data_IF_496934331567
#
_entry.id   IF_496934331567
#
_cell.length_a   1.000
_cell.length_b   1.000
_cell.length_c   1.000
_cell.angle_alpha   90.00
_cell.angle_beta   90.00
_cell.angle_gamma   90.00
#
_symmetry.space_group_name_H-M   'P 1'
#
loop_
_entity.id
_entity.type
_entity.pdbx_description
1 polymer ?
#
# COMPACT_ATOMS: atom_id res chain seq x y z
N UNK A 1 22.00 -6.37 23.35
CA UNK A 1 20.80 -6.75 23.52
C UNK A 1 20.21 -5.32 22.32
N UNK A 2 20.59 -5.99 20.89
CA UNK A 2 20.29 -4.37 20.05
C UNK A 2 20.15 -5.73 18.38
N UNK A 3 19.50 -6.68 18.33
CA UNK A 3 19.72 -6.99 17.04
C UNK A 3 18.25 -7.27 16.77
N UNK A 4 17.17 -7.59 17.63
CA UNK A 4 15.52 -7.85 17.29
C UNK A 4 15.26 -6.61 16.73
N UNK A 5 14.89 -5.75 17.51
CA UNK A 5 14.34 -4.28 17.36
C UNK A 5 14.44 -3.55 15.50
N UNK A 6 15.99 -4.43 15.31
CA UNK A 6 15.97 -4.27 13.32
C UNK A 6 15.26 -5.18 12.97
N UNK A 7 14.82 -6.05 13.03
CA UNK A 7 13.58 -6.60 11.90
C UNK A 7 12.60 -5.83 12.12
N UNK A 8 11.61 -5.33 13.34
CA UNK A 8 10.93 -4.89 13.13
C UNK A 8 10.40 -3.63 12.46
N UNK A 9 11.99 -2.71 12.58
CA UNK A 9 11.61 -1.64 12.20
C UNK A 9 12.16 -1.63 10.29
N UNK A 10 12.84 -2.16 9.83
CA UNK A 10 12.95 -2.60 8.81
C UNK A 10 12.09 -3.21 8.31
N UNK A 11 11.54 -3.90 8.25
CA UNK A 11 10.21 -4.38 7.67
C UNK A 11 9.08 -3.42 7.67
N UNK A 12 8.74 -2.98 9.05
CA UNK A 12 7.45 -2.12 8.46
C UNK A 12 8.22 -0.52 7.77
N UNK A 13 9.47 -0.45 8.13
CA UNK A 13 9.94 0.87 7.34
C UNK A 13 10.03 0.44 5.64
N UNK A 14 9.83 -0.88 4.97
CA UNK A 14 10.18 -1.97 3.65
C UNK A 14 8.72 -1.49 3.05
N UNK A 15 7.98 -1.96 3.81
CA UNK A 15 6.23 -1.77 3.79
C UNK A 15 5.65 0.08 3.47
N UNK A 16 6.33 0.43 4.33
CA UNK A 16 5.51 2.24 4.61
C UNK A 16 5.69 2.99 3.27
N UNK A 17 8.03 2.34 2.82
CA UNK A 17 8.31 3.13 1.39
C UNK A 17 7.10 2.58 0.06
N UNK A 18 6.25 1.31 0.40
CA UNK A 18 5.65 1.12 -0.65
C UNK A 18 4.35 2.03 -0.47
N UNK A 19 3.76 1.60 0.66
CA UNK A 19 2.39 2.52 0.72
C UNK A 19 2.39 4.15 0.39
N UNK A 20 3.94 4.64 0.60
CA UNK A 20 3.93 5.87 -0.04
C UNK A 20 3.89 6.17 -1.53
N UNK A 21 4.51 5.24 -2.21
CA UNK A 21 4.51 4.92 -3.65
C UNK A 21 3.49 4.91 -3.75
N UNK A 22 2.74 3.78 -3.15
CA UNK A 22 0.94 3.17 -3.51
C UNK A 22 -0.21 4.60 -3.50
N UNK A 23 0.28 5.24 -2.28
CA UNK A 23 -0.72 6.84 -2.66
C UNK A 23 -0.77 8.01 -3.59
N UNK A 24 0.82 7.83 -3.97
CA UNK A 24 1.01 9.06 -4.61
C UNK A 24 0.39 8.33 -6.54
N UNK A 25 0.63 7.01 -6.48
CA UNK A 25 0.22 6.44 -8.12
C UNK A 25 -1.42 6.73 -7.73
N UNK A 26 -2.25 5.99 -6.66
CA UNK A 26 -3.65 6.22 -6.72
C UNK A 26 -4.36 7.66 -6.93
N UNK A 27 -3.46 8.63 -6.21
CA UNK A 27 -3.59 9.86 -6.33
C UNK A 27 -3.96 10.79 -7.91
N UNK A 28 -2.40 10.02 -8.33
CA UNK A 28 -2.21 10.35 -9.88
C UNK A 28 -3.53 10.14 -10.78
N UNK A 29 -3.79 8.95 -10.52
CA UNK A 29 -4.55 8.21 -10.90
C UNK A 29 -6.08 8.80 -10.90
N UNK A 30 -6.61 8.91 -9.66
CA UNK A 30 -8.09 9.60 -9.26
C UNK A 30 -7.97 11.23 -9.92
N UNK A 31 -6.95 11.79 -9.64
CA UNK A 31 -7.05 13.28 -10.36
C UNK A 31 -7.20 13.53 -11.47
N UNK A 32 -6.69 12.39 -12.23
CA UNK A 32 -6.57 12.15 -13.95
C UNK A 32 -8.08 11.65 -14.56
N UNK A 33 -8.78 11.07 -13.90
CA UNK A 33 -9.89 10.15 -13.35
C UNK A 33 -10.92 11.99 -13.37
N UNK A 34 -11.06 12.06 -12.31
CA UNK A 34 -11.43 13.18 -12.01
C UNK A 34 -11.66 14.55 -13.21
N UNK A 35 -10.54 14.58 -13.32
CA UNK A 35 -10.38 15.79 -14.67
C UNK A 35 -10.70 15.36 -16.15
N UNK A 36 -10.70 13.88 -16.54
CA UNK A 36 -11.49 13.07 -17.39
C UNK A 36 -13.07 13.72 -17.71
N UNK A 37 -13.37 13.14 -16.35
CA UNK A 37 -14.62 13.35 -16.01
C UNK A 37 -15.58 14.73 -15.94
N UNK A 38 -14.63 15.96 -15.73
CA UNK A 38 -14.46 17.29 -16.05
C UNK A 38 -14.35 17.96 -17.31
N UNK A 39 -13.66 17.36 -17.95
CA UNK A 39 -13.20 17.82 -19.55
C UNK A 39 -14.67 17.01 -20.58
N UNK A 40 -15.02 15.86 -20.11
CA UNK A 40 -16.05 15.38 -20.70
C UNK A 40 -17.51 15.88 -20.72
N UNK A 41 -17.56 16.97 -19.31
CA UNK A 41 -18.64 17.65 -19.28
C UNK A 41 -19.02 18.99 -20.46
N UNK A 42 -19.64 18.66 -21.37
CA UNK A 42 -20.26 19.78 -22.08
C UNK A 42 -20.09 20.86 -21.51
N UNK A 43 -19.62 21.89 -22.22
CA UNK A 43 -19.83 23.40 -21.94
C UNK A 43 -21.56 23.90 -21.76
N UNK A 44 -21.57 24.33 -20.67
CA UNK A 44 -23.45 24.86 -21.46
C UNK A 44 -23.38 25.73 -22.70
N UNK A 45 -24.69 26.04 -23.51
CA UNK A 45 -24.80 26.06 -24.98
C UNK A 45 -24.33 27.69 -25.02
N UNK A 46 -23.34 28.20 -25.70
CA UNK A 46 -22.73 29.58 -25.78
C UNK A 46 -23.83 30.44 -26.23
N UNK A 47 -24.10 31.33 -24.97
CA UNK A 47 -24.62 32.76 -25.04
C UNK A 47 -23.49 33.42 -26.11
N UNK A 48 -24.10 34.03 -27.20
CA UNK A 48 -23.08 34.79 -27.91
C UNK A 48 -22.60 35.96 -27.58
N UNK A 49 -21.00 35.83 -27.27
CA UNK A 49 -20.00 37.26 -27.16
C UNK A 49 -18.93 36.73 -26.87
N UNK A 50 -17.79 37.03 -27.88
CA UNK A 50 -16.69 37.36 -27.95
C UNK A 50 -15.73 36.01 -28.02
N UNK A 51 -14.94 36.57 -28.72
CA UNK A 51 -13.78 35.04 -29.10
C UNK A 51 -13.14 35.03 -28.26
N UNK A 52 -12.81 33.21 -27.50
CA UNK A 52 -11.66 33.03 -26.61
C UNK A 52 -10.78 32.07 -27.35
N UNK A 53 -9.41 32.77 -27.80
CA UNK A 53 -8.42 31.60 -28.11
C UNK A 53 -8.12 31.07 -26.83
N UNK A 54 -8.58 29.16 -26.72
CA UNK A 54 -7.93 28.86 -25.97
C UNK A 54 -6.83 28.92 -25.54
N UNK A 55 -6.45 28.94 -23.69
CA UNK A 55 -5.76 28.98 -23.12
C UNK A 55 -4.86 27.84 -23.14
N UNK A 56 -3.09 27.41 -22.76
CA UNK A 56 -2.68 26.78 -22.57
C UNK A 56 -2.71 25.73 -21.89
N UNK A 57 -3.03 24.70 -22.13
CA UNK A 57 -3.58 23.38 -21.51
C UNK A 57 -2.84 23.11 -20.26
N UNK A 58 -3.97 23.04 -19.34
CA UNK A 58 -3.25 23.19 -17.87
C UNK A 58 -1.83 22.17 -17.55
N UNK A 59 -0.78 22.25 -16.59
CA UNK A 59 -0.19 21.23 -16.39
C UNK A 59 -0.84 20.04 -16.26
N UNK A 60 -1.74 19.97 -15.12
CA UNK A 60 -2.15 18.91 -14.90
C UNK A 60 -3.08 18.16 -16.13
N UNK A 61 -3.63 18.83 -17.27
CA UNK A 61 -4.04 18.28 -18.50
C UNK A 61 -2.83 17.79 -19.25
N UNK A 62 -2.18 18.28 -19.81
CA UNK A 62 -0.80 17.69 -20.46
C UNK A 62 -0.38 16.31 -19.54
N UNK A 63 -0.63 16.25 -18.56
CA UNK A 63 0.26 15.59 -17.63
C UNK A 63 -0.32 13.91 -17.62
N UNK A 64 -1.97 14.35 -17.49
CA UNK A 64 -2.72 13.06 -17.44
C UNK A 64 -2.86 12.52 -18.77
N UNK A 65 -2.86 13.38 -20.24
CA UNK A 65 -3.22 12.95 -20.83
C UNK A 65 -1.57 12.63 -21.71
N UNK A 66 -0.33 12.74 -21.60
CA UNK A 66 0.56 11.83 -21.35
C UNK A 66 0.81 10.69 -20.28
N UNK A 67 0.21 10.52 -19.46
CA UNK A 67 0.26 9.52 -18.33
C UNK A 67 -0.81 8.27 -19.10
N UNK A 68 -2.06 8.81 -19.49
CA UNK A 68 -3.28 8.23 -20.16
C UNK A 68 -3.69 8.19 -21.34
N UNK A 69 -2.89 8.10 -22.40
CA UNK A 69 -3.00 8.37 -23.75
C UNK A 69 -4.65 7.72 -24.74
N UNK A 70 -4.91 6.72 -24.10
CA UNK A 70 -6.07 6.39 -24.56
C UNK A 70 -7.48 6.66 -23.74
N UNK A 71 -6.93 7.86 -22.82
CA UNK A 71 -8.39 8.67 -22.12
C UNK A 71 -8.88 7.93 -20.96
N UNK A 72 -10.21 7.99 -20.29
CA UNK A 72 -10.80 8.21 -19.36
C UNK A 72 -10.05 6.86 -18.71
N UNK A 73 -10.69 5.61 -19.86
CA UNK A 73 -10.66 3.87 -19.29
C UNK A 73 -9.47 3.64 -19.19
N UNK A 74 -8.13 4.18 -19.19
CA UNK A 74 -6.43 3.60 -18.99
C UNK A 74 -6.68 4.14 -17.55
N UNK A 75 -7.18 5.50 -17.58
CA UNK A 75 -7.09 6.52 -16.05
C UNK A 75 -8.17 5.27 -14.98
N UNK A 76 -9.07 4.63 -15.06
CA UNK A 76 -9.81 4.50 -14.29
C UNK A 76 -9.20 2.94 -13.63
N UNK A 77 -9.32 2.01 -15.36
CA UNK A 77 -8.58 0.73 -14.70
C UNK A 77 -7.46 0.72 -14.24
N UNK A 78 -6.13 2.30 -14.15
CA UNK A 78 -5.09 2.61 -13.31
C UNK A 78 -5.44 2.78 -11.61
N UNK A 79 -6.64 3.51 -11.77
CA UNK A 79 -7.54 3.58 -10.42
C UNK A 79 -7.02 2.50 -9.75
N UNK A 80 -8.30 1.68 -10.21
CA UNK A 80 -8.53 0.13 -9.32
C UNK A 80 -7.57 -0.74 -9.53
N UNK A 81 -6.58 -0.55 -10.05
CA UNK A 81 -5.78 -1.33 -10.09
C UNK A 81 -4.59 -0.60 -8.56
N UNK A 82 -4.41 0.81 -8.83
CA UNK A 82 -3.47 1.50 -7.89
C UNK A 82 -4.33 1.04 -6.29
N UNK A 83 -5.73 0.90 -6.75
CA UNK A 83 -6.26 1.14 -5.03
C UNK A 83 -5.97 -0.47 -4.68
N UNK A 84 -6.01 -1.33 -5.47
CA UNK A 84 -5.93 -2.59 -5.04
C UNK A 84 -4.99 -3.17 -4.74
N UNK A 85 -3.52 -2.76 -4.87
CA UNK A 85 -2.10 -2.16 -5.01
C UNK A 85 -1.91 -1.70 -3.39
N UNK A 86 -2.88 -0.40 -2.84
CA UNK A 86 -2.65 0.27 -1.44
C UNK A 86 -3.34 -0.54 -0.84
N UNK A 87 -4.26 -1.05 -0.72
CA UNK A 87 -5.48 -2.30 -0.03
C UNK A 87 -4.36 -3.06 0.57
N UNK A 88 -3.45 -3.79 -0.18
CA UNK A 88 -2.42 -4.56 -0.13
C UNK A 88 -1.34 -4.18 0.49
N UNK A 89 -1.05 -3.37 0.33
CA UNK A 89 0.30 -2.89 1.30
C UNK A 89 -0.29 -2.07 2.31
N UNK A 90 -1.77 -1.29 2.67
CA UNK A 90 -2.30 -1.34 4.34
C UNK A 90 -2.47 -2.71 4.81
N UNK A 91 -3.04 -3.39 4.62
CA UNK A 91 -3.42 -4.65 4.70
C UNK A 91 -2.13 -5.47 5.51
N UNK A 92 -1.11 -5.93 4.51
CA UNK A 92 0.35 -6.27 5.01
C UNK A 92 0.96 -5.58 6.44
N UNK A 93 0.78 -4.25 6.24
CA UNK A 93 1.48 -3.08 7.36
C UNK A 93 0.64 -3.60 8.78
N UNK A 94 -0.59 -3.69 8.80
CA UNK A 94 -1.50 -4.14 9.66
C UNK A 94 -1.18 -5.28 10.08
N UNK A 95 -0.54 -6.31 9.32
CA UNK A 95 -0.40 -7.73 9.31
C UNK A 95 1.40 -7.93 9.91
N UNK A 96 1.72 -6.90 10.22
CA UNK A 96 3.03 -6.98 10.55
C UNK A 96 2.75 -5.79 11.93
N UNK A 97 2.32 -4.81 12.44
CA UNK A 97 1.91 -4.51 13.26
C UNK A 97 1.06 -5.87 14.17
N UNK A 98 0.42 -6.48 13.87
CA UNK A 98 -0.35 -7.26 14.32
C UNK A 98 0.49 -8.63 14.83
N UNK A 99 1.62 -8.62 14.53
CA UNK A 99 2.35 -9.64 14.76
C UNK A 99 3.37 -9.36 16.14
N UNK A 100 3.74 -7.61 16.07
CA UNK A 100 4.48 -7.33 17.69
C UNK A 100 2.80 -7.47 18.63
N UNK A 101 2.98 -8.44 19.50
CA UNK A 101 1.17 -8.55 20.06
C UNK A 101 1.24 -8.04 21.08
N UNK A 102 2.57 -7.33 21.73
CA UNK A 102 2.54 -6.41 22.79
C UNK A 102 3.13 -4.75 22.45
N UNK A 103 2.72 -4.92 21.41
CA UNK A 103 3.07 -3.43 20.76
C UNK A 103 4.50 -2.69 21.36
N UNK A 104 5.72 -3.46 21.39
CA UNK A 104 6.77 -2.74 22.13
C UNK A 104 7.92 -2.49 20.79
N UNK A 105 7.20 -2.40 19.64
CA UNK A 105 8.34 -2.64 18.16
C UNK A 105 9.59 -3.44 18.24
N UNK A 106 8.81 -4.30 18.46
CA UNK A 106 10.09 -5.35 18.67
C UNK A 106 9.50 -6.83 18.51
N UNK A 107 10.17 -7.55 17.47
CA UNK A 107 9.38 -8.98 17.31
C UNK A 107 10.02 -9.86 18.67
N UNK A 108 9.70 -10.88 19.64
CA UNK A 108 10.06 -11.55 20.18
C UNK A 108 10.15 -12.89 19.26
N UNK A 109 11.20 -13.86 19.94
CA UNK A 109 11.83 -14.89 19.27
C UNK A 109 10.00 -15.39 18.73
N UNK A 110 8.97 -15.79 19.74
CA UNK A 110 7.91 -16.46 20.01
C UNK A 110 6.88 -15.51 18.46
N UNK A 111 7.20 -14.42 18.55
CA UNK A 111 6.26 -13.77 17.68
C UNK A 111 6.68 -13.51 16.44
N UNK A 112 8.12 -13.69 15.99
CA UNK A 112 8.81 -13.75 14.81
C UNK A 112 8.59 -14.95 14.04
N UNK A 113 8.59 -16.37 15.19
CA UNK A 113 8.30 -17.59 14.67
C UNK A 113 6.56 -17.93 14.26
N UNK A 114 6.13 -17.32 14.93
CA UNK A 114 4.60 -17.19 14.54
C UNK A 114 4.26 -16.23 13.27
N UNK A 115 4.98 -14.94 12.89
CA UNK A 115 4.98 -14.25 11.48
C UNK A 115 5.71 -15.01 10.53
N UNK A 116 6.48 -15.15 10.72
CA UNK A 116 7.18 -16.12 9.56
C UNK A 116 6.71 -17.71 9.30
N UNK A 117 5.84 -18.35 10.31
CA UNK A 117 4.62 -19.13 10.15
C UNK A 117 3.86 -18.89 9.58
N UNK A 118 3.02 -17.82 10.08
CA UNK A 118 1.83 -17.23 9.12
C UNK A 118 2.28 -16.63 7.50
N UNK A 119 3.55 -16.13 7.27
CA UNK A 119 3.55 -16.10 6.21
C UNK A 119 4.12 -17.12 5.20
N UNK A 120 4.13 -18.39 5.56
CA UNK A 120 4.38 -19.65 4.97
C UNK A 120 5.77 -19.45 4.88
N UNK A 121 6.79 -18.85 5.53
CA UNK A 121 8.19 -18.91 5.68
C UNK A 121 8.75 -19.91 6.73
N UNK A 122 10.23 -20.71 6.22
CA UNK A 122 10.70 -21.42 7.89
C UNK A 122 11.27 -20.43 8.42
N UNK A 123 11.53 -21.02 9.93
CA UNK A 123 11.83 -20.03 10.40
C UNK A 123 12.78 -21.53 11.27
N UNK A 124 14.37 -20.40 11.23
CA UNK A 124 15.29 -21.13 12.42
C UNK A 124 15.78 -20.51 12.82
N UNK A 125 16.14 -20.69 14.37
CA UNK A 125 16.48 -19.84 15.60
C UNK A 125 17.73 -19.62 15.63
N UNK A 126 18.50 -20.39 14.77
CA UNK A 126 19.69 -19.76 14.55
C UNK A 126 20.02 -18.90 13.13
N UNK A 127 19.29 -18.84 12.04
CA UNK A 127 18.93 -17.69 11.24
C UNK A 127 19.67 -16.36 11.51
N UNK A 128 20.67 -15.80 10.58
CA UNK A 128 20.96 -14.32 11.07
C UNK A 128 20.02 -13.67 11.04
N UNK A 129 19.39 -12.45 11.74
CA UNK A 129 19.13 -11.53 11.78
C UNK A 129 18.79 -10.87 9.78
N UNK A 130 19.42 -10.72 9.06
CA UNK A 130 19.62 -9.92 7.56
C UNK A 130 19.16 -11.21 7.12
N UNK A 131 18.97 -12.05 7.35
CA UNK A 131 18.26 -13.36 6.36
C UNK A 131 16.72 -13.32 6.84
N UNK A 132 16.58 -13.42 8.10
CA UNK A 132 15.04 -13.07 8.20
C UNK A 132 14.48 -11.90 8.04
N UNK A 133 15.21 -10.69 8.03
CA UNK A 133 14.82 -9.30 7.34
C UNK A 133 14.51 -9.52 5.54
N UNK A 134 15.29 -10.68 5.22
CA UNK A 134 15.40 -10.18 3.81
C UNK A 134 14.42 -11.70 3.21
N UNK A 135 13.71 -12.23 3.60
CA UNK A 135 12.98 -13.13 3.56
C UNK A 135 11.02 -12.02 3.87
N UNK A 136 11.02 -11.84 5.05
CA UNK A 136 10.08 -11.03 5.05
C UNK A 136 9.77 -10.13 4.20
N UNK A 137 10.63 -8.91 3.25
CA UNK A 137 10.46 -8.04 2.71
C UNK A 137 10.27 -9.03 0.96
N UNK A 138 11.10 -9.91 1.24
CA UNK A 138 10.74 -10.99 -0.35
C UNK A 138 9.65 -11.40 -0.81
N UNK A 139 9.05 -11.95 0.94
CA UNK A 139 7.67 -12.57 0.97
C UNK A 139 6.76 -11.32 0.98
N UNK A 140 6.77 -10.41 1.12
CA UNK A 140 6.07 -8.96 1.10
C UNK A 140 5.68 -8.50 -0.38
N UNK A 141 7.18 -8.29 -0.90
CA UNK A 141 7.36 -7.98 -2.49
C UNK A 141 6.48 -9.05 -3.72
N UNK A 142 6.70 -10.32 -3.15
CA UNK A 142 5.96 -11.49 -3.82
C UNK A 142 4.11 -11.35 -3.56
N UNK A 143 4.19 -10.88 -2.43
CA UNK A 143 2.32 -10.52 -2.62
C UNK A 143 1.64 -10.12 -2.71
N UNK A 144 2.69 -8.81 -2.70
CA UNK A 144 2.02 -7.69 -3.10
C UNK A 144 2.48 -7.29 -5.10
N UNK A 145 2.87 -7.48 -5.69
CA UNK A 145 3.33 -8.35 -6.81
C UNK A 145 2.25 -9.18 -7.28
N UNK A 146 1.87 -10.24 -7.04
CA UNK A 146 0.50 -11.37 -7.08
C UNK A 146 -0.94 -10.40 -6.80
N UNK A 147 -0.74 -9.69 -6.11
CA UNK A 147 -2.02 -9.03 -4.96
C UNK A 147 -2.77 -10.23 -4.45
N UNK A 148 -2.07 -10.93 -3.98
CA UNK A 148 -2.28 -12.23 -2.99
C UNK A 148 -2.90 -11.84 -1.77
N UNK A 149 -3.75 -11.39 -2.11
CA UNK A 149 -5.08 -11.30 -0.50
C UNK A 149 -5.41 -12.42 0.01
N UNK A 150 -5.65 -12.87 -0.63
CA UNK A 150 -6.50 -14.44 0.08
C UNK A 150 -5.18 -15.35 0.55
N UNK A 151 -4.04 -15.20 0.48
CA UNK A 151 -2.87 -15.62 1.75
C UNK A 151 -2.83 -14.93 2.84
N UNK A 152 -2.68 -13.42 2.17
CA UNK A 152 -2.24 -12.40 3.13
C UNK A 152 -3.79 -12.48 4.43
N UNK A 153 -4.64 -13.03 3.94
CA UNK A 153 -5.92 -12.82 4.83
C UNK A 153 -5.77 -14.18 5.82
N UNK A 154 -5.35 -15.44 5.19
CA UNK A 154 -5.59 -16.14 6.10
C UNK A 154 -4.13 -16.21 6.68
N UNK A 155 -2.60 -15.58 6.55
CA UNK A 155 -1.90 -15.54 7.37
C UNK A 155 -2.45 -14.37 8.42
N UNK A 156 -3.32 -13.68 8.71
CA UNK A 156 -3.42 -12.89 9.89
C UNK A 156 -5.13 -13.61 10.26
N UNK A 157 -5.53 -14.66 9.79
CA UNK A 157 -6.45 -15.62 10.31
C UNK A 157 -5.37 -16.45 11.23
N UNK A 158 -4.46 -17.13 11.29
CA UNK A 158 -3.29 -17.75 11.28
C UNK A 158 -2.82 -17.15 13.31
N UNK A 159 -2.56 -15.87 12.50
CA UNK A 159 -2.16 -14.80 13.71
C UNK A 159 -3.75 -14.38 14.86
N UNK A 160 -4.69 -14.24 14.13
CA UNK A 160 -6.36 -14.48 15.09
C UNK A 160 -6.27 -15.78 16.10
N UNK A 161 -6.11 -17.12 15.31
CA UNK A 161 -6.24 -18.01 16.06
C UNK A 161 -4.59 -18.56 17.38
N UNK A 162 -4.03 -17.70 16.91
CA UNK A 162 -2.63 -17.84 17.98
C UNK A 162 -2.90 -16.50 19.17
N UNK A 163 -3.83 -15.66 19.10
CA UNK A 163 -4.67 -15.13 20.43
C UNK A 163 -4.18 -13.50 19.59
N UNK A 164 -3.71 -12.84 18.93
CA UNK A 164 -2.41 -11.71 17.91
C UNK A 164 -3.98 -11.42 17.54
N UNK A 165 -4.37 -9.81 18.14
CA UNK A 165 -4.83 -9.27 17.35
C UNK A 165 -4.61 -7.67 17.46
N UNK A 166 -5.89 -6.79 16.95
CA UNK A 166 -5.64 -5.48 16.39
C UNK A 166 -5.59 -4.40 17.54
N UNK A 167 -4.86 -3.83 17.88
CA UNK A 167 -4.56 -3.13 19.54
C UNK A 167 -5.05 -1.87 18.95
N UNK A 168 -5.26 -0.96 20.00
CA UNK A 168 -5.70 0.38 19.67
C UNK A 168 -4.11 1.15 19.08
N UNK A 169 -3.14 0.64 19.36
CA UNK A 169 -1.64 1.05 19.31
C UNK A 169 -1.43 1.15 17.84
N UNK A 170 -2.26 -0.47 17.15
CA UNK A 170 -1.99 -0.71 16.01
C UNK A 170 -2.96 0.64 15.12
N UNK A 171 -3.96 0.69 15.10
CA UNK A 171 -4.92 1.67 14.76
C UNK A 171 -3.94 2.96 14.76
N UNK A 172 -3.39 3.51 15.72
CA UNK A 172 -3.27 4.90 15.70
C UNK A 172 -2.09 5.19 14.26
N UNK A 173 -1.01 3.98 14.30
CA UNK A 173 0.11 3.85 13.35
C UNK A 173 -0.66 3.33 12.39
N UNK A 174 -1.67 2.90 11.63
CA UNK A 174 -2.56 2.73 10.27
C UNK A 174 -2.86 4.08 10.16
N UNK A 175 -3.75 5.31 11.24
CA UNK A 175 -4.54 5.95 11.01
C UNK A 175 -3.28 7.28 10.40
N UNK A 176 -1.96 6.76 11.10
CA UNK A 176 -1.36 7.80 10.84
C UNK A 176 -0.44 7.53 9.44
N UNK A 177 -0.48 6.39 9.16
CA UNK A 177 -0.13 5.96 7.84
C UNK A 177 -0.89 6.12 6.42
N UNK A 178 -2.58 5.73 6.97
CA UNK A 178 -3.55 6.36 6.10
C UNK A 178 -3.67 7.45 5.53
N UNK A 179 -3.50 8.78 6.60
CA UNK A 179 -3.48 9.75 6.17
C UNK A 179 -2.40 10.55 5.90
#
# INVERSE_FOLDING_TARGET
MGRDNAIFQQFTQHIGRQIHKDKQAFAQANTCVLWFYKAGKAPPPTVQGIGWSPTPLSQVEMDCLRHYPRGMDDARDDLAKTQALLSVSLTFYQFALVADRNDDATYSPVELQDLLRSLTLSYQDEEPTPTQVTALMERFDSWYRSRNMDALMQGMSDLYERGYRVTPSDRVELDRVMG
#
